data_IF_263354986908
#
_entry.id   IF_263354986908
#
_cell.length_a   1.000
_cell.length_b   1.000
_cell.length_c   1.000
_cell.angle_alpha   90.00
_cell.angle_beta   90.00
_cell.angle_gamma   90.00
#
_symmetry.space_group_name_H-M   'P 1'
#
loop_
_entity.id
_entity.type
_entity.pdbx_description
1 polymer ?
#
# COMPACT_ATOMS: atom_id res chain seq x y z
N UNK A 1 -27.93 3.59 -7.39
CA UNK A 1 -26.54 2.40 -6.98
C UNK A 1 -26.39 1.21 -7.32
N UNK A 2 -26.89 1.12 -8.68
CA UNK A 2 -26.75 -0.31 -9.38
C UNK A 2 -25.49 -0.24 -10.11
N UNK A 3 -25.18 1.26 -10.45
CA UNK A 3 -24.29 1.08 -11.65
C UNK A 3 -22.92 0.38 -11.41
N UNK A 4 -22.29 0.05 -10.14
CA UNK A 4 -21.27 -0.84 -10.06
C UNK A 4 -21.05 -2.42 -9.79
N UNK A 5 -22.44 -2.73 -10.17
CA UNK A 5 -22.24 -4.03 -10.00
C UNK A 5 -22.49 -5.07 -11.49
N UNK A 6 -22.35 -4.28 -12.41
CA UNK A 6 -22.72 -4.57 -14.21
C UNK A 6 -21.77 -4.03 -14.63
N UNK A 7 -20.66 -3.56 -14.28
CA UNK A 7 -19.92 -2.73 -15.19
C UNK A 7 -18.68 -3.84 -15.92
N UNK A 8 -18.63 -4.11 -17.20
CA UNK A 8 -16.91 -4.93 -18.42
C UNK A 8 -16.17 -4.78 -17.18
N UNK A 9 -15.22 -6.15 -17.41
CA UNK A 9 -14.24 -6.24 -16.78
C UNK A 9 -13.12 -4.71 -16.95
N UNK A 10 -12.83 -3.96 -17.84
CA UNK A 10 -12.54 -2.65 -18.54
C UNK A 10 -12.84 -1.54 -17.69
N UNK A 11 -13.71 -1.69 -17.19
CA UNK A 11 -14.75 -0.74 -16.52
C UNK A 11 -14.49 -0.51 -14.76
N UNK A 12 -14.27 -1.85 -14.61
CA UNK A 12 -13.56 -2.25 -13.09
C UNK A 12 -12.15 -2.14 -13.18
N UNK A 13 -11.38 -2.39 -13.83
CA UNK A 13 -9.90 -1.90 -14.14
C UNK A 13 -9.53 -0.03 -13.82
N UNK A 14 -10.55 0.26 -14.58
CA UNK A 14 -10.53 1.90 -14.67
C UNK A 14 -10.44 2.25 -13.52
N UNK A 15 -11.50 1.53 -12.63
CA UNK A 15 -12.03 1.93 -11.13
C UNK A 15 -10.68 1.54 -10.17
N UNK A 16 -10.21 0.73 -10.42
CA UNK A 16 -8.84 0.46 -9.09
C UNK A 16 -7.88 1.36 -9.94
N UNK A 17 -7.69 1.64 -11.20
CA UNK A 17 -6.84 2.63 -11.82
C UNK A 17 -6.81 4.10 -11.05
N UNK A 18 -8.40 4.21 -10.78
CA UNK A 18 -8.63 5.43 -10.53
C UNK A 18 -8.24 5.79 -8.91
N UNK A 19 -8.62 4.84 -8.06
CA UNK A 19 -8.35 4.54 -7.01
C UNK A 19 -6.90 4.67 -6.72
N UNK A 20 -5.94 3.93 -7.37
CA UNK A 20 -4.02 3.58 -7.06
C UNK A 20 -3.96 5.63 -7.63
N UNK A 21 -4.67 5.96 -8.45
CA UNK A 21 -3.89 7.32 -8.97
C UNK A 21 -4.45 8.38 -7.86
N UNK A 22 -5.57 8.49 -6.96
CA UNK A 22 -6.26 9.24 -6.36
C UNK A 22 -5.47 9.02 -5.12
N UNK A 23 -5.24 7.89 -4.63
CA UNK A 23 -4.22 7.61 -3.21
C UNK A 23 -2.79 8.14 -3.56
N UNK A 24 -2.43 7.81 -4.66
CA UNK A 24 -0.92 8.60 -4.57
C UNK A 24 -0.61 9.92 -4.71
N UNK A 25 -1.96 10.74 -5.02
CA UNK A 25 -2.13 12.18 -5.44
C UNK A 25 -2.02 12.80 -3.91
N UNK A 26 -2.98 12.10 -3.44
CA UNK A 26 -3.64 13.04 -2.10
C UNK A 26 -3.02 12.16 -1.10
N UNK A 27 -2.83 10.97 -0.78
CA UNK A 27 -1.85 10.64 0.58
C UNK A 27 -0.44 10.24 0.70
N UNK A 28 0.48 11.31 1.46
CA UNK A 28 1.62 11.36 1.43
C UNK A 28 2.31 9.62 1.68
N UNK A 29 1.66 9.17 2.73
CA UNK A 29 1.82 7.60 2.97
C UNK A 29 2.15 6.62 1.98
N UNK A 30 0.69 7.01 1.23
CA UNK A 30 1.00 5.62 0.01
C UNK A 30 2.02 6.15 -0.90
N UNK A 31 1.99 7.54 -1.65
CA UNK A 31 3.05 8.51 -2.13
C UNK A 31 4.47 7.62 -1.89
N UNK A 32 4.75 7.65 -0.61
CA UNK A 32 5.94 7.50 0.18
C UNK A 32 6.62 5.64 0.06
N UNK A 33 5.15 4.84 -0.01
CA UNK A 33 5.42 3.67 -0.04
C UNK A 33 5.79 3.12 -1.84
N UNK A 34 5.01 3.62 -2.52
CA UNK A 34 5.81 3.56 -3.84
C UNK A 34 6.84 3.53 -4.27
N UNK A 35 7.38 4.83 -3.96
CA UNK A 35 8.71 5.36 -4.22
C UNK A 35 9.11 4.12 -3.29
N UNK A 36 9.10 4.14 -2.21
CA UNK A 36 10.19 3.01 -1.44
C UNK A 36 10.14 1.54 -2.51
N UNK A 37 9.03 1.31 -2.56
CA UNK A 37 9.35 0.22 -3.23
C UNK A 37 10.13 0.16 -5.00
N UNK A 38 9.76 0.94 -5.59
CA UNK A 38 10.62 1.20 -6.60
C UNK A 38 11.96 1.90 -6.47
N UNK A 39 12.02 2.35 -5.02
CA UNK A 39 13.90 2.45 -4.52
C UNK A 39 14.44 0.68 -4.35
N UNK A 40 13.88 0.05 -3.98
CA UNK A 40 14.07 -1.49 -3.57
C UNK A 40 14.53 -1.80 -4.76
N UNK A 41 13.75 -2.04 -6.03
CA UNK A 41 14.16 -2.59 -7.68
C UNK A 41 14.82 -2.05 -7.99
N UNK A 42 15.00 -0.69 -8.11
CA UNK A 42 16.36 -0.10 -8.51
C UNK A 42 17.25 -0.76 -7.98
N UNK A 43 17.40 -0.75 -6.32
CA UNK A 43 18.57 -1.37 -5.80
C UNK A 43 18.97 -2.48 -6.36
N UNK A 44 18.09 -3.38 -6.12
CA UNK A 44 18.47 -4.97 -6.36
C UNK A 44 18.78 -5.23 -7.95
N UNK A 45 18.16 -4.03 -8.97
CA UNK A 45 19.33 -3.77 -9.94
C UNK A 45 20.66 -3.47 -10.25
N UNK A 46 20.49 -2.22 -9.19
CA UNK A 46 22.08 -2.12 -9.10
C UNK A 46 23.13 -2.98 -8.44
N UNK A 47 22.51 -3.81 -8.02
CA UNK A 47 23.53 -4.71 -7.09
C UNK A 47 23.58 -6.42 -8.41
N UNK A 48 23.25 -6.18 -9.24
CA UNK A 48 22.89 -7.34 -10.48
C UNK A 48 21.99 -8.51 -9.71
N UNK A 49 21.17 -8.27 -9.01
CA UNK A 49 20.35 -9.43 -8.89
C UNK A 49 19.43 -10.12 -9.89
N UNK A 50 19.82 -11.81 -9.75
CA UNK A 50 18.95 -12.59 -10.88
C UNK A 50 17.66 -12.13 -11.05
N UNK A 51 17.09 -11.84 -12.01
CA UNK A 51 15.53 -11.63 -12.56
C UNK A 51 14.63 -12.09 -11.63
N UNK A 52 14.79 -13.34 -11.13
CA UNK A 52 13.59 -14.15 -10.65
C UNK A 52 14.02 -13.18 -8.74
N UNK A 53 15.36 -12.61 -8.42
CA UNK A 53 15.09 -12.19 -7.41
C UNK A 53 14.77 -11.17 -7.45
N UNK A 54 14.83 -10.15 -8.35
CA UNK A 54 14.48 -8.56 -8.67
C UNK A 54 12.90 -9.02 -8.41
N UNK A 55 12.74 -10.04 -9.33
CA UNK A 55 10.56 -9.46 -9.55
C UNK A 55 9.90 -10.45 -7.99
N UNK A 56 11.00 -11.15 -7.19
CA UNK A 56 10.33 -11.05 -5.99
C UNK A 56 10.40 -10.16 -4.82
N UNK A 57 11.59 -9.46 -5.00
CA UNK A 57 11.29 -7.97 -4.24
C UNK A 57 10.47 -6.90 -4.70
N UNK A 58 10.29 -7.18 -6.34
CA UNK A 58 9.12 -6.09 -6.91
C UNK A 58 7.38 -6.61 -6.06
N UNK A 59 7.68 -7.76 -6.14
CA UNK A 59 6.11 -8.35 -5.44
C UNK A 59 6.11 -8.18 -3.98
N UNK A 60 7.32 -8.43 -3.34
CA UNK A 60 6.93 -8.10 -1.77
C UNK A 60 7.56 -6.79 -1.09
N UNK A 61 7.69 -5.83 -1.83
CA UNK A 61 7.70 -4.59 -1.87
C UNK A 61 6.82 -3.82 -2.34
N UNK A 62 5.71 -4.44 -2.93
CA UNK A 62 3.94 -3.88 -3.24
C UNK A 62 3.42 -4.51 -2.05
N UNK A 63 4.08 -5.44 -1.09
CA UNK A 63 2.58 -5.48 0.15
C UNK A 63 2.39 -4.33 0.98
N UNK A 64 3.44 -3.65 1.45
CA UNK A 64 3.36 -2.14 2.36
C UNK A 64 2.43 -1.22 1.62
N UNK A 65 2.34 -1.07 0.61
CA UNK A 65 1.42 -0.34 -0.33
C UNK A 65 -0.11 -0.56 -0.51
N UNK A 66 -0.23 -2.09 -0.35
CA UNK A 66 -1.60 -2.43 -0.31
C UNK A 66 -2.28 -2.08 0.77
N UNK A 67 -1.43 -2.52 2.15
CA UNK A 67 -1.76 -2.27 3.02
C UNK A 67 -2.13 -0.85 3.85
N UNK A 68 -1.12 -0.42 3.02
CA UNK A 68 -1.33 1.33 3.14
C UNK A 68 -2.38 1.95 2.46
N UNK A 69 -3.43 1.54 1.34
CA UNK A 69 -3.47 1.46 0.59
C UNK A 69 -5.40 0.99 1.75
N UNK A 70 -5.62 0.03 2.37
CA UNK A 70 -6.61 -0.39 2.90
C UNK A 70 -6.22 0.73 4.45
N UNK A 71 -5.56 0.97 5.07
CA UNK A 71 -5.00 1.72 6.20
C UNK A 71 -6.08 3.30 5.50
N UNK A 72 -5.56 3.55 4.69
CA UNK A 72 -6.49 5.27 4.05
C UNK A 72 -7.49 5.14 3.68
N UNK A 73 -8.39 3.70 3.12
CA UNK A 73 -9.98 3.53 2.79
C UNK A 73 -10.46 3.84 4.36
N UNK A 74 -10.01 2.59 4.93
CA UNK A 74 -10.93 2.53 6.46
C UNK A 74 -10.68 3.77 7.24
N UNK A 75 -9.21 4.82 7.11
CA UNK A 75 -9.19 5.76 7.97
C UNK A 75 -10.30 6.81 7.43
N UNK A 76 -10.65 6.99 6.25
CA UNK A 76 -11.39 7.68 5.60
C UNK A 76 -12.73 7.69 5.74
N UNK A 77 -13.13 6.07 6.09
CA UNK A 77 -14.72 6.16 6.47
C UNK A 77 -14.36 6.15 7.56
N UNK A 78 -13.56 6.29 8.81
CA UNK A 78 -14.30 6.44 10.08
C UNK A 78 -13.88 7.98 10.66
N UNK A 79 -13.16 9.13 9.35
CA UNK A 79 -12.99 10.20 9.60
C UNK A 79 -14.75 10.59 9.06
N UNK A 80 -15.04 10.20 8.09
CA UNK A 80 -16.27 10.53 7.00
C UNK A 80 -17.64 9.96 8.39
N UNK A 81 -17.56 8.95 9.01
CA UNK A 81 -18.61 8.66 10.07
C UNK A 81 -18.26 9.15 11.30
N UNK A 82 -17.49 9.03 12.25
CA UNK A 82 -16.87 9.29 13.40
C UNK A 82 -16.55 10.57 13.48
N UNK A 83 -15.42 11.07 12.62
CA UNK A 83 -15.04 12.66 12.64
C UNK A 83 -13.91 12.09 13.39
N UNK A 84 -13.11 13.49 13.03
CA UNK A 84 -11.27 13.38 12.89
C UNK A 84 -10.83 13.15 14.41
N UNK A 85 -11.61 13.99 15.33
CA UNK A 85 -10.83 13.73 16.63
C UNK A 85 -11.35 13.45 17.74
N UNK A 86 -12.86 12.46 17.51
CA UNK A 86 -13.95 12.05 18.37
C UNK A 86 -13.56 10.42 19.14
N UNK A 87 -13.27 10.71 20.00
CA UNK A 87 -12.80 9.53 21.00
C UNK A 87 -11.78 8.63 21.03
N UNK A 88 -11.90 7.90 22.30
CA UNK A 88 -10.62 6.27 22.18
C UNK A 88 -10.70 5.71 21.44
N UNK A 89 -11.92 4.96 21.08
CA UNK A 89 -12.27 4.26 20.11
C UNK A 89 -11.61 4.21 18.88
N UNK A 90 -12.15 5.65 18.14
CA UNK A 90 -11.21 5.96 17.25
C UNK A 90 -9.62 6.03 17.09
N UNK A 91 -8.94 6.15 18.21
CA UNK A 91 -7.64 6.43 18.07
C UNK A 91 -7.20 5.02 17.92
N UNK A 92 -7.87 3.82 18.83
CA UNK A 92 -7.11 2.96 18.79
C UNK A 92 -8.01 1.90 17.17
N UNK A 93 -8.65 2.42 16.59
CA UNK A 93 -9.03 1.59 15.38
C UNK A 93 -7.72 2.40 14.30
N UNK A 94 -7.28 3.48 14.10
CA UNK A 94 -6.38 4.05 13.69
C UNK A 94 -4.96 3.49 14.04
N UNK A 95 -4.65 3.81 15.60
CA UNK A 95 -3.15 2.57 15.89
C UNK A 95 -3.40 1.20 15.43
N UNK A 96 -4.51 0.90 15.17
CA UNK A 96 -4.27 -1.00 14.94
C UNK A 96 -3.78 -0.77 13.45
N UNK A 97 -4.66 0.20 12.87
CA UNK A 97 -4.15 -0.22 11.41
C UNK A 97 -2.88 0.71 10.64
N UNK A 98 -2.51 1.42 11.62
CA UNK A 98 -1.05 2.02 11.56
C UNK A 98 -0.35 1.16 11.93
N UNK A 99 -0.42 0.30 12.99
CA UNK A 99 0.32 -1.28 13.39
C UNK A 99 0.39 -2.20 12.56
N UNK A 100 -0.98 -2.21 11.69
CA UNK A 100 -0.77 -3.31 10.67
C UNK A 100 0.05 -3.18 9.21
N UNK A 101 0.03 -1.75 8.96
CA UNK A 101 1.39 -1.15 7.94
C UNK A 101 2.34 -0.94 8.32
N UNK A 102 2.95 -0.96 9.96
CA UNK A 102 3.99 -1.55 10.32
C UNK A 102 4.79 -2.84 10.44
N UNK A 103 3.69 -3.63 10.57
CA UNK A 103 4.27 -4.89 10.34
C UNK A 103 4.46 -5.85 9.07
N UNK A 104 3.55 -4.71 7.98
CA UNK A 104 3.75 -5.23 6.54
C UNK A 104 5.16 -4.43 5.84
N UNK A 105 5.52 -3.76 6.40
CA UNK A 105 6.85 -3.00 6.51
C UNK A 105 8.25 -3.68 6.99
N UNK A 106 7.78 -4.53 8.04
CA UNK A 106 8.90 -4.89 8.64
C UNK A 106 9.00 -6.50 8.02
N UNK A 107 8.05 -6.84 7.48
CA UNK A 107 7.97 -8.31 6.95
C UNK A 107 8.76 -8.24 5.54
N UNK A 108 8.22 -7.27 4.87
CA UNK A 108 8.70 -6.88 3.55
C UNK A 108 9.28 -6.41 3.20
N UNK A 109 10.13 -5.41 3.56
CA UNK A 109 11.58 -4.67 3.55
C UNK A 109 12.38 -5.62 4.30
N UNK A 110 11.96 -6.17 5.37
CA UNK A 110 13.00 -7.34 5.54
C UNK A 110 13.20 -8.28 4.71
N UNK A 111 12.47 -9.21 4.41
CA UNK A 111 12.52 -9.54 2.94
C UNK A 111 13.63 -9.24 1.61
N UNK A 112 12.64 -7.90 1.88
CA UNK A 112 13.89 -7.53 0.33
C UNK A 112 15.02 -6.86 0.75
N UNK A 113 15.77 -6.61 1.77
CA UNK A 113 17.38 -6.40 2.51
C UNK A 113 17.59 -8.02 2.13
N UNK A 114 16.87 -9.10 2.87
CA UNK A 114 17.38 -10.08 2.88
C UNK A 114 17.73 -10.74 1.33
N UNK A 115 16.89 -10.38 0.18
CA UNK A 115 16.90 -11.12 -1.60
C UNK A 115 18.32 -10.46 -1.52
N UNK A 116 18.40 -9.14 -1.19
CA UNK A 116 19.45 -8.23 -1.75
C UNK A 116 20.43 -8.70 -1.50
N UNK A 117 20.56 -8.13 -0.48
CA UNK A 117 22.54 -8.54 0.33
C UNK A 117 22.85 -9.99 0.54
N UNK A 118 22.18 -10.77 0.67
CA UNK A 118 21.77 -12.34 1.10
C UNK A 118 21.72 -13.31 0.51
#
# INVERSE_FOLDING_TARGET
>A
MEQWKNGNLFNKTLYSLNGLRVSFMTEKAVRNEFLTSAGFVAIAFFFDCDPDDVFLVFLASLAPVVVELINTAVERRIDTNDGPAFREDVRIQKDTLSAAVFLSLFIAYGLCVKIIFF
#
